data_IF_817977648129
#
_entry.id   IF_817977648129
#
_cell.length_a   1.000
_cell.length_b   1.000
_cell.length_c   1.000
_cell.angle_alpha   90.00
_cell.angle_beta   90.00
_cell.angle_gamma   90.00
#
_symmetry.space_group_name_H-M   'P 1'
#
loop_
_entity.id
_entity.type
_entity.pdbx_description
1 polymer ?
#
# COMPACT_ATOMS: atom_id res chain seq x y z
N UNK A 1 15.28 94.69 63.57
CA UNK A 1 15.89 93.60 63.77
C UNK A 1 17.20 93.27 62.77
N UNK A 2 18.43 93.00 63.20
CA UNK A 2 19.57 93.11 62.06
C UNK A 2 19.96 91.80 61.79
N UNK A 3 20.25 91.75 60.32
CA UNK A 3 20.35 91.07 59.29
C UNK A 3 21.56 89.98 59.98
N UNK A 4 22.64 89.92 60.84
CA UNK A 4 23.39 89.23 61.02
C UNK A 4 22.79 88.16 61.97
N UNK A 5 21.44 88.06 62.86
CA UNK A 5 20.68 87.01 63.42
C UNK A 5 19.98 86.06 62.52
N UNK A 6 19.41 86.17 61.51
CA UNK A 6 18.93 85.58 60.48
C UNK A 6 20.01 84.67 59.72
N UNK A 7 21.22 85.20 59.63
CA UNK A 7 22.14 84.33 58.98
C UNK A 7 23.05 83.53 59.80
N UNK A 8 23.23 84.04 61.21
CA UNK A 8 23.74 82.57 61.93
C UNK A 8 22.80 81.27 62.21
N UNK A 9 21.57 81.85 62.36
CA UNK A 9 20.43 80.95 62.58
C UNK A 9 20.18 80.25 61.22
N UNK A 10 20.15 80.56 60.40
CA UNK A 10 20.61 79.69 58.72
C UNK A 10 21.92 78.93 58.61
N UNK A 11 22.46 78.76 59.09
CA UNK A 11 24.33 77.97 59.36
C UNK A 11 24.13 77.47 60.18
N UNK A 12 23.48 77.86 61.52
CA UNK A 12 22.99 76.41 62.64
C UNK A 12 22.39 75.14 62.07
N UNK A 13 21.41 75.55 61.33
CA UNK A 13 20.28 74.47 61.02
C UNK A 13 20.47 73.81 59.65
N UNK A 14 21.68 74.80 58.64
CA UNK A 14 22.84 73.66 57.68
C UNK A 14 23.63 72.49 58.19
N UNK A 15 24.40 73.54 59.59
CA UNK A 15 25.26 71.75 60.05
C UNK A 15 24.25 71.43 60.25
N UNK A 16 23.23 71.43 61.01
CA UNK A 16 22.26 69.85 61.55
C UNK A 16 21.87 69.15 60.70
N UNK A 17 21.54 69.88 59.60
CA UNK A 17 20.89 68.89 58.15
C UNK A 17 22.23 67.92 57.77
N UNK A 18 23.46 68.87 57.60
CA UNK A 18 24.88 67.94 57.19
C UNK A 18 24.95 66.69 57.89
N UNK A 19 25.03 66.81 59.45
CA UNK A 19 25.18 65.68 59.89
C UNK A 19 24.36 64.99 60.04
N UNK A 20 23.05 64.79 59.76
CA UNK A 20 21.95 64.05 60.12
C UNK A 20 21.96 62.95 58.59
N UNK A 21 22.40 63.91 57.21
CA UNK A 21 23.32 63.24 56.03
C UNK A 21 23.45 62.45 56.26
N UNK A 22 25.21 62.45 57.31
CA UNK A 22 26.20 61.24 57.12
C UNK A 22 25.61 60.36 57.84
N UNK A 23 24.99 60.78 58.91
CA UNK A 23 24.77 59.43 60.01
C UNK A 23 23.82 58.72 58.68
N UNK A 24 22.52 59.05 57.84
CA UNK A 24 21.46 58.14 56.89
C UNK A 24 22.33 57.75 56.11
N UNK A 25 23.46 58.59 55.48
CA UNK A 25 24.51 57.52 54.83
C UNK A 25 25.70 56.57 55.03
N UNK A 26 25.68 56.45 56.00
CA UNK A 26 26.25 54.90 57.06
C UNK A 26 25.18 54.02 57.00
N UNK A 27 24.18 54.89 57.41
CA UNK A 27 23.03 53.59 58.12
C UNK A 27 22.29 53.09 56.28
N UNK A 28 22.17 53.95 55.50
CA UNK A 28 22.28 53.13 53.67
C UNK A 28 23.02 52.66 53.30
N UNK A 29 24.62 52.65 53.58
CA UNK A 29 25.60 51.91 52.95
C UNK A 29 25.36 50.10 54.24
N UNK A 30 25.25 50.53 55.49
CA UNK A 30 25.12 48.93 55.68
C UNK A 30 24.14 48.44 55.57
N UNK A 31 22.65 49.03 55.07
CA UNK A 31 21.59 48.14 54.46
C UNK A 31 22.29 47.73 53.15
N UNK A 32 23.04 48.37 52.16
CA UNK A 32 23.77 47.82 51.16
C UNK A 32 24.61 46.95 51.33
N UNK A 33 25.39 47.28 52.21
CA UNK A 33 25.94 45.69 52.43
C UNK A 33 25.52 44.56 53.17
N UNK A 34 24.33 44.94 53.64
CA UNK A 34 23.28 43.78 54.31
C UNK A 34 22.11 42.89 53.49
N UNK A 35 22.70 43.42 52.27
CA UNK A 35 21.59 43.37 51.09
C UNK A 35 19.89 43.89 51.54
N UNK A 36 20.01 44.44 52.02
CA UNK A 36 18.73 45.06 52.87
C UNK A 36 18.63 46.04 51.36
N UNK A 37 18.03 45.78 50.18
CA UNK A 37 18.42 47.12 49.14
C UNK A 37 17.44 47.90 49.15
N UNK A 38 15.45 47.47 49.50
CA UNK A 38 14.73 48.43 50.04
C UNK A 38 15.05 49.67 50.97
N UNK A 39 15.78 48.82 52.01
CA UNK A 39 15.61 49.70 53.02
C UNK A 39 17.44 50.68 52.75
N UNK A 40 17.76 50.11 52.08
CA UNK A 40 18.66 51.32 51.39
C UNK A 40 18.23 52.39 50.83
N UNK A 41 17.12 52.15 49.82
CA UNK A 41 16.75 52.82 48.76
C UNK A 41 16.17 54.32 49.61
N UNK A 42 15.20 53.93 50.42
CA UNK A 42 14.29 54.59 51.37
C UNK A 42 14.92 55.45 52.09
N UNK A 43 16.23 55.01 52.93
CA UNK A 43 17.00 55.85 53.38
C UNK A 43 18.02 56.97 52.56
N UNK A 44 17.94 56.43 51.47
CA UNK A 44 18.44 57.47 50.30
C UNK A 44 17.69 58.45 49.71
N UNK A 45 16.55 58.38 49.97
CA UNK A 45 15.22 58.98 49.55
C UNK A 45 15.50 60.23 50.89
N UNK A 46 15.31 59.60 52.07
CA UNK A 46 15.23 60.45 52.98
C UNK A 46 16.64 61.24 52.85
N UNK A 47 17.67 61.51 52.93
CA UNK A 47 19.03 62.10 52.35
C UNK A 47 18.73 62.91 51.19
N UNK A 48 17.97 62.54 49.92
CA UNK A 48 17.34 63.49 49.10
C UNK A 48 16.31 64.64 49.65
N UNK A 49 15.49 64.04 50.30
CA UNK A 49 14.56 65.01 50.70
C UNK A 49 15.54 66.33 51.69
N UNK A 50 16.36 65.70 52.76
CA UNK A 50 16.75 66.82 53.82
C UNK A 50 17.65 67.42 52.71
N UNK A 51 18.34 66.98 51.82
CA UNK A 51 19.43 67.43 51.06
C UNK A 51 18.89 68.95 50.08
N UNK A 52 17.32 68.10 49.65
CA UNK A 52 16.65 69.19 49.04
C UNK A 52 16.23 70.67 50.02
N UNK A 53 16.12 70.53 51.19
CA UNK A 53 15.91 71.60 52.66
C UNK A 53 16.96 71.96 52.81
N UNK A 54 18.28 71.50 52.34
CA UNK A 54 19.99 72.42 52.45
C UNK A 54 20.39 72.71 50.91
N UNK A 55 19.69 72.95 50.16
CA UNK A 55 19.60 73.19 48.40
C UNK A 55 21.52 72.27 48.48
N UNK A 56 21.39 71.27 49.07
CA UNK A 56 23.11 70.47 48.58
C UNK A 56 22.33 69.52 47.43
N UNK A 57 22.77 70.22 46.17
CA UNK A 57 22.38 69.63 44.85
C UNK A 57 23.88 68.60 44.51
N UNK A 58 24.95 68.43 44.95
CA UNK A 58 25.81 67.26 44.99
C UNK A 58 25.38 65.90 45.82
N UNK A 59 24.52 66.22 46.41
CA UNK A 59 24.51 65.24 47.54
C UNK A 59 23.16 64.39 46.74
N UNK A 60 22.27 64.89 46.26
CA UNK A 60 21.44 64.68 45.92
C UNK A 60 21.60 64.00 44.70
N UNK A 61 22.49 64.12 43.79
CA UNK A 61 23.35 63.82 42.91
C UNK A 61 23.58 62.09 42.75
N UNK A 62 24.63 62.59 44.34
CA UNK A 62 25.20 61.19 44.82
C UNK A 62 24.07 60.29 44.64
N UNK A 63 23.17 60.91 45.75
CA UNK A 63 21.77 59.41 46.37
C UNK A 63 21.54 59.16 45.58
N UNK A 64 20.75 59.78 44.19
CA UNK A 64 20.57 58.99 42.94
C UNK A 64 20.91 58.29 42.10
N UNK A 65 22.79 58.57 42.02
CA UNK A 65 23.58 57.42 41.42
C UNK A 65 23.45 56.40 42.35
N UNK A 66 23.77 56.29 43.66
CA UNK A 66 23.83 55.15 44.83
C UNK A 66 22.42 54.41 44.54
N UNK A 67 21.03 54.69 44.34
CA UNK A 67 19.77 54.31 44.31
C UNK A 67 19.99 53.55 42.50
N UNK A 68 20.07 54.33 41.48
CA UNK A 68 20.57 53.70 40.17
C UNK A 68 21.36 51.99 40.36
N UNK A 69 22.65 51.95 41.10
CA UNK A 69 23.63 51.23 41.50
C UNK A 69 22.73 49.88 42.04
N UNK A 70 21.86 50.65 43.72
CA UNK A 70 21.08 49.66 44.32
C UNK A 70 20.10 48.57 43.16
N UNK A 71 20.02 49.40 42.38
CA UNK A 71 18.43 48.95 41.13
C UNK A 71 18.83 47.93 40.31
N UNK A 72 20.04 48.30 39.72
CA UNK A 72 20.90 47.50 38.86
C UNK A 72 21.64 46.29 39.37
N UNK A 73 21.76 46.67 40.72
CA UNK A 73 22.18 45.07 42.02
C UNK A 73 21.09 44.28 42.01
N UNK A 74 19.79 44.70 42.46
CA UNK A 74 18.67 44.55 42.11
C UNK A 74 17.93 43.41 40.78
N UNK A 75 18.31 43.99 40.11
CA UNK A 75 17.77 43.78 38.78
C UNK A 75 18.89 42.51 37.82
N UNK A 76 20.00 42.75 38.44
CA UNK A 76 20.92 41.59 37.91
C UNK A 76 21.62 40.91 39.00
N UNK A 77 20.47 40.90 40.30
CA UNK A 77 20.92 40.12 41.56
C UNK A 77 19.25 38.91 41.88
N UNK A 78 18.57 39.63 40.59
CA UNK A 78 16.99 38.71 40.80
C UNK A 78 17.09 37.17 40.31
N UNK A 79 18.02 37.05 39.44
CA UNK A 79 18.31 35.24 39.36
C UNK A 79 18.74 34.61 40.35
N UNK A 80 19.58 35.47 41.19
CA UNK A 80 20.26 35.08 42.44
C UNK A 80 19.22 34.73 43.70
N UNK A 81 18.53 35.02 43.50
CA UNK A 81 17.02 35.13 44.39
C UNK A 81 16.00 34.05 44.40
N UNK A 82 16.13 33.64 43.07
CA UNK A 82 14.82 32.78 42.60
C UNK A 82 15.96 31.30 42.25
N UNK A 83 17.36 31.47 42.44
CA UNK A 83 17.91 30.03 42.08
C UNK A 83 17.86 28.90 42.91
N UNK A 84 17.55 29.43 44.15
CA UNK A 84 17.69 27.70 44.66
C UNK A 84 16.03 27.12 44.81
N UNK A 85 15.24 28.19 44.33
CA UNK A 85 13.60 27.76 44.42
C UNK A 85 13.79 26.94 43.33
N UNK A 86 14.17 27.79 42.11
CA UNK A 86 13.81 27.11 40.84
C UNK A 86 14.55 25.91 40.71
N UNK A 87 15.67 25.86 41.15
CA UNK A 87 16.86 24.58 41.72
C UNK A 87 16.16 23.23 42.03
N UNK A 88 15.29 23.27 43.15
CA UNK A 88 14.46 22.39 43.77
C UNK A 88 13.21 21.89 42.94
N UNK A 89 12.64 22.86 42.48
CA UNK A 89 11.52 22.44 41.19
C UNK A 89 12.34 21.52 40.25
N UNK A 90 13.04 22.30 39.36
CA UNK A 90 14.16 21.26 38.44
C UNK A 90 14.32 20.17 38.85
N UNK A 91 15.19 19.77 39.93
CA UNK A 91 15.50 18.23 40.77
C UNK A 91 14.49 17.78 41.14
N UNK A 92 12.94 18.50 41.44
CA UNK A 92 12.08 17.51 41.25
C UNK A 92 11.45 16.66 40.19
N UNK A 93 11.07 17.66 38.92
CA UNK A 93 11.22 17.21 37.73
C UNK A 93 12.08 16.83 36.94
N UNK A 94 13.24 16.67 37.44
CA UNK A 94 14.23 15.98 36.70
C UNK A 94 14.17 14.31 37.24
N UNK A 95 13.97 14.11 38.59
CA UNK A 95 14.14 12.71 39.20
C UNK A 95 12.84 12.22 39.05
N UNK A 96 11.63 12.73 38.19
CA UNK A 96 10.46 12.15 38.49
C UNK A 96 11.16 12.16 36.75
N UNK A 97 11.41 12.48 35.59
CA UNK A 97 11.64 12.08 34.32
C UNK A 97 12.66 10.87 34.35
N UNK A 98 14.06 11.10 35.28
CA UNK A 98 14.83 10.08 35.37
C UNK A 98 13.73 8.68 35.95
N UNK A 99 13.29 8.85 36.80
CA UNK A 99 12.51 7.54 37.25
C UNK A 99 11.72 6.84 36.50
N UNK A 100 11.34 7.14 35.56
CA UNK A 100 10.43 6.91 34.24
C UNK A 100 11.17 6.21 32.98
N UNK A 101 12.77 6.55 33.25
CA UNK A 101 13.97 6.17 32.08
C UNK A 101 13.65 7.32 31.14
N UNK A 102 12.60 8.48 31.10
CA UNK A 102 12.48 9.53 30.53
C UNK A 102 13.62 10.54 30.06
N UNK A 103 14.96 9.85 29.67
CA UNK A 103 15.94 10.57 29.64
C UNK A 103 16.42 12.06 28.84
N UNK A 104 15.50 11.93 27.95
CA UNK A 104 15.66 12.93 26.83
C UNK A 104 14.92 14.12 27.38
N UNK A 105 13.90 14.14 27.79
CA UNK A 105 13.14 15.31 28.37
C UNK A 105 14.11 15.36 29.80
N UNK A 106 14.45 14.76 31.00
CA UNK A 106 15.53 14.99 31.83
C UNK A 106 16.65 15.94 31.10
N UNK A 107 17.28 15.41 29.93
CA UNK A 107 18.75 16.25 29.90
C UNK A 107 18.09 17.56 28.81
N UNK A 108 16.84 17.84 28.46
CA UNK A 108 16.48 19.02 27.62
C UNK A 108 16.43 19.84 29.11
N UNK A 109 15.73 19.66 29.85
CA UNK A 109 15.37 20.30 31.28
C UNK A 109 16.42 20.90 31.78
N UNK A 110 17.42 19.98 32.10
CA UNK A 110 19.00 20.39 33.06
C UNK A 110 19.61 21.84 31.89
N UNK A 111 19.83 21.16 30.34
CA UNK A 111 20.17 21.89 29.56
C UNK A 111 19.56 23.76 29.68
N UNK A 112 18.15 23.60 29.83
CA UNK A 112 17.43 24.90 29.54
C UNK A 112 17.94 25.54 30.83
N UNK A 113 18.11 24.86 32.16
CA UNK A 113 18.21 25.78 33.53
C UNK A 113 19.95 26.10 33.22
N UNK A 114 20.87 25.04 33.04
CA UNK A 114 22.16 25.63 32.89
C UNK A 114 22.21 27.11 31.77
N UNK A 115 21.48 26.96 30.69
CA UNK A 115 21.72 27.67 30.12
C UNK A 115 21.19 29.60 30.22
N UNK A 116 19.54 29.43 31.13
CA UNK A 116 19.34 30.40 31.74
C UNK A 116 19.90 30.82 33.24
N UNK A 117 21.09 30.45 33.80
CA UNK A 117 22.09 30.34 34.90
C UNK A 117 22.91 30.29 34.56
N UNK A 118 23.95 30.19 33.16
CA UNK A 118 25.18 29.89 32.88
C UNK A 118 26.31 31.16 33.06
N UNK A 119 25.70 32.98 33.04
CA UNK A 119 26.56 33.89 32.81
C UNK A 119 26.29 34.53 34.86
N UNK A 120 25.79 33.92 35.39
CA UNK A 120 25.33 33.98 36.82
C UNK A 120 25.96 33.42 37.99
N UNK A 121 25.55 32.05 37.79
CA UNK A 121 25.83 31.38 38.91
C UNK A 121 27.29 30.11 38.37
N UNK A 122 28.07 30.16 38.90
CA UNK A 122 29.22 29.09 38.95
C UNK A 122 28.86 27.49 39.43
N UNK A 123 28.28 26.97 38.79
CA UNK A 123 27.56 25.50 39.11
C UNK A 123 28.34 24.42 39.68
N UNK A 124 30.23 24.77 39.31
CA UNK A 124 31.19 23.71 39.91
C UNK A 124 31.21 24.21 41.18
N UNK A 125 30.75 25.42 41.73
CA UNK A 125 31.27 25.73 43.13
C UNK A 125 29.77 25.52 43.92
N UNK A 126 28.98 25.04 43.52
CA UNK A 126 27.44 23.97 44.07
C UNK A 126 27.30 22.57 43.79
N UNK A 127 27.37 22.29 45.20
CA UNK A 127 27.77 20.39 45.18
C UNK A 127 26.43 19.57 44.48
N UNK A 128 25.55 20.24 45.23
CA UNK A 128 23.83 19.61 44.83
C UNK A 128 23.86 19.60 43.35
N UNK A 129 24.27 20.93 43.22
CA UNK A 129 23.56 21.54 41.33
C UNK A 129 24.50 20.69 40.50
N UNK A 130 26.07 20.15 40.76
CA UNK A 130 26.74 19.45 40.10
C UNK A 130 26.43 18.38 40.02
N UNK A 131 25.72 17.60 41.44
CA UNK A 131 25.83 16.06 41.22
C UNK A 131 24.33 15.97 40.49
N UNK A 132 23.41 16.27 40.11
CA UNK A 132 22.37 16.45 39.50
C UNK A 132 22.64 16.43 38.21
N UNK A 133 23.72 17.40 37.78
CA UNK A 133 23.83 17.43 36.25
C UNK A 133 24.97 16.21 36.01
N UNK A 134 25.79 16.05 36.61
CA UNK A 134 26.93 14.43 36.73
C UNK A 134 25.67 13.35 36.81
N UNK A 135 24.91 12.60 36.96
CA UNK A 135 23.74 12.14 37.34
C UNK A 135 23.14 11.80 35.64
N UNK A 136 22.32 13.34 35.66
CA UNK A 136 21.62 13.48 33.71
C UNK A 136 22.54 13.17 32.74
N UNK A 137 23.95 13.69 33.02
CA UNK A 137 25.26 13.57 31.92
C UNK A 137 25.11 12.09 32.16
N UNK A 138 25.84 11.24 32.88
CA UNK A 138 26.03 10.22 32.66
C UNK A 138 24.80 9.20 32.02
N UNK A 139 23.30 9.74 32.90
CA UNK A 139 22.50 8.91 31.99
C UNK A 139 21.99 9.45 30.92
N UNK A 140 22.24 10.47 30.16
CA UNK A 140 22.36 10.73 28.89
C UNK A 140 23.35 10.15 27.70
N UNK A 141 24.76 10.35 28.29
CA UNK A 141 25.60 9.38 27.75
C UNK A 141 25.74 7.90 27.92
N UNK A 142 25.19 7.08 28.48
CA UNK A 142 24.55 5.75 28.41
C UNK A 142 23.49 5.71 27.41
N UNK A 143 21.78 6.78 27.72
CA UNK A 143 21.57 6.47 26.56
C UNK A 143 21.23 6.64 25.19
N UNK A 144 22.49 7.42 24.93
CA UNK A 144 22.95 7.76 23.84
C UNK A 144 24.11 6.41 23.04
N UNK A 145 24.93 5.93 23.80
CA UNK A 145 25.09 4.62 23.18
C UNK A 145 24.26 3.81 23.23
N UNK A 146 23.28 3.44 23.99
CA UNK A 146 21.95 2.35 23.39
C UNK A 146 21.47 2.68 22.33
N UNK A 147 21.22 3.88 21.87
CA UNK A 147 20.63 4.79 20.63
C UNK A 147 21.42 4.24 19.43
N UNK A 148 22.86 4.56 19.66
CA UNK A 148 23.92 4.36 19.21
C UNK A 148 24.18 2.76 18.48
N UNK A 149 24.01 1.60 19.58
CA UNK A 149 23.95 0.15 19.25
C UNK A 149 22.21 0.07 18.44
N UNK A 150 21.33 0.59 18.92
CA UNK A 150 20.45 -0.02 17.88
C UNK A 150 20.37 0.62 16.29
N UNK A 151 21.21 1.41 16.71
CA UNK A 151 21.37 2.30 15.40
C UNK A 151 22.38 1.15 14.25
N UNK A 152 23.16 1.03 15.10
CA UNK A 152 24.59 -0.46 14.52
C UNK A 152 24.12 -1.76 14.36
N UNK A 153 22.68 -2.20 14.95
CA UNK A 153 21.71 -3.49 14.25
C UNK A 153 21.01 -3.05 13.39
N UNK A 154 20.31 -1.63 13.16
CA UNK A 154 19.38 -1.84 12.14
C UNK A 154 19.49 -1.56 10.80
N UNK A 155 21.38 -0.76 10.48
CA UNK A 155 21.73 -0.77 9.31
C UNK A 155 21.93 -2.50 8.96
N UNK A 156 22.57 -3.11 9.19
CA UNK A 156 22.60 -4.94 8.67
C UNK A 156 21.31 -4.69 8.15
N UNK A 157 20.11 -4.81 8.95
CA UNK A 157 19.06 -5.38 8.58
C UNK A 157 18.25 -4.83 7.69
N UNK A 158 18.28 -3.19 7.28
CA UNK A 158 17.73 -2.65 6.26
C UNK A 158 18.85 -2.73 4.82
N UNK A 159 20.23 -3.85 4.92
CA UNK A 159 20.57 -3.83 3.81
C UNK A 159 20.27 -5.43 3.45
N UNK A 160 19.67 -6.09 4.40
CA UNK A 160 18.87 -7.56 4.23
C UNK A 160 17.19 -7.84 3.57
N UNK A 161 17.11 -6.65 4.20
CA UNK A 161 15.46 -6.42 3.67
C UNK A 161 15.25 -5.57 2.70
N UNK A 162 16.37 -4.66 1.93
CA UNK A 162 16.66 -4.11 0.52
C UNK A 162 16.88 -5.31 -0.16
N UNK A 163 17.62 -6.45 0.02
CA UNK A 163 18.48 -7.10 -1.29
C UNK A 163 17.19 -8.29 -0.78
N UNK A 164 16.48 -8.89 0.23
CA UNK A 164 15.11 -9.63 -0.17
C UNK A 164 14.59 -9.21 -0.82
N UNK A 165 13.83 -7.91 -0.95
CA UNK A 165 13.12 -7.30 -1.69
C UNK A 165 13.61 -7.30 -3.23
N UNK A 166 14.35 -6.83 -3.48
CA UNK A 166 15.04 -7.02 -4.96
C UNK A 166 15.32 -8.39 -5.35
N UNK A 167 15.32 -9.16 -4.71
CA UNK A 167 15.58 -10.56 -5.36
C UNK A 167 13.65 -11.10 -4.81
N UNK A 168 12.49 -10.80 -4.70
CA UNK A 168 11.48 -10.95 -4.55
C UNK A 168 11.46 -12.30 -3.16
N UNK A 169 12.07 -12.40 -2.36
CA UNK A 169 12.02 -12.98 -1.29
C UNK A 169 11.00 -12.52 -0.19
N UNK A 170 10.25 -11.82 -0.55
CA UNK A 170 8.88 -11.47 0.29
C UNK A 170 8.66 -11.91 1.96
N UNK A 171 9.32 -13.09 1.97
CA UNK A 171 8.82 -13.83 3.45
C UNK A 171 10.11 -13.49 4.50
N UNK A 172 11.46 -13.70 3.57
CA UNK A 172 12.38 -13.06 4.20
C UNK A 172 12.52 -11.75 4.76
N UNK A 173 11.94 -10.90 3.85
CA UNK A 173 11.70 -9.60 4.00
C UNK A 173 10.98 -8.88 4.96
N UNK A 174 9.74 -9.93 5.00
CA UNK A 174 9.03 -9.83 6.26
C UNK A 174 9.43 -10.35 7.51
N UNK A 175 10.09 -11.08 7.71
CA UNK A 175 11.33 -11.69 8.97
C UNK A 175 11.71 -10.58 9.45
N UNK A 176 13.02 -9.63 7.81
CA UNK A 176 13.35 -8.83 8.91
C UNK A 176 13.07 -7.75 9.46
N UNK A 177 11.74 -7.21 8.43
CA UNK A 177 10.79 -6.42 8.92
C UNK A 177 9.82 -6.06 10.38
N UNK A 178 9.84 -7.50 10.76
CA UNK A 178 9.30 -7.90 11.93
C UNK A 178 10.42 -7.97 13.04
N UNK A 179 11.56 -8.03 13.07
CA UNK A 179 12.77 -8.01 13.66
C UNK A 179 13.21 -6.65 13.63
N UNK A 180 13.18 -5.71 12.83
CA UNK A 180 13.60 -4.24 12.95
C UNK A 180 12.59 -3.32 13.61
N UNK A 181 11.09 -3.79 13.67
CA UNK A 181 10.41 -3.45 14.28
C UNK A 181 10.65 -4.04 16.49
N UNK A 182 10.76 -4.84 16.62
CA UNK A 182 11.48 -4.57 17.93
C UNK A 182 12.65 -4.17 18.40
N UNK A 183 13.27 -3.92 17.91
CA UNK A 183 14.72 -2.65 17.45
C UNK A 183 14.33 -1.00 17.65
N UNK A 184 13.25 -0.49 17.17
CA UNK A 184 12.68 0.18 16.23
C UNK A 184 11.84 0.81 17.71
N UNK A 185 10.82 0.40 18.35
CA UNK A 185 10.44 0.33 19.24
C UNK A 185 10.83 1.05 20.59
N UNK A 186 12.35 1.09 20.65
CA UNK A 186 13.44 1.32 21.50
C UNK A 186 14.52 2.52 20.95
N UNK A 187 13.92 2.83 19.86
CA UNK A 187 14.44 3.89 19.04
C UNK A 187 14.54 5.19 19.07
N UNK A 188 15.03 6.30 19.79
CA UNK A 188 14.47 7.53 19.84
C UNK A 188 14.64 8.79 18.61
N UNK A 189 14.59 8.24 17.19
CA UNK A 189 15.04 9.13 16.02
C UNK A 189 13.71 8.79 15.15
N UNK A 190 12.90 9.67 14.78
CA UNK A 190 12.08 9.86 14.08
C UNK A 190 12.16 9.68 12.53
N UNK A 191 13.67 10.09 12.16
CA UNK A 191 14.13 9.99 11.07
C UNK A 191 14.34 8.04 10.41
N UNK A 192 14.50 7.93 11.48
CA UNK A 192 14.73 6.01 11.48
C UNK A 192 13.49 5.82 11.29
N UNK A 193 12.59 5.84 12.53
CA UNK A 193 11.13 5.17 12.25
C UNK A 193 10.66 5.85 10.60
N UNK A 194 10.48 6.75 10.00
CA UNK A 194 9.99 7.13 9.28
C UNK A 194 10.89 6.20 7.73
N UNK A 195 12.02 6.03 7.84
CA UNK A 195 12.64 5.31 6.94
C UNK A 195 12.26 3.90 7.14
N UNK A 196 11.74 3.60 8.03
CA UNK A 196 11.47 1.95 8.17
C UNK A 196 10.16 1.93 7.86
N UNK A 197 9.38 2.73 7.68
CA UNK A 197 7.44 3.12 6.95
C UNK A 197 7.94 2.65 6.15
N UNK A 198 8.84 3.93 5.10
CA UNK A 198 8.65 3.99 4.30
C UNK A 198 8.95 2.76 3.55
N UNK A 199 10.37 1.84 3.83
CA UNK A 199 10.54 -0.21 3.80
C UNK A 199 9.16 -0.54 3.91
N UNK A 200 8.35 -0.42 4.56
CA UNK A 200 6.86 -1.03 4.79
C UNK A 200 6.12 -1.18 3.88
N UNK A 201 5.96 -0.07 3.65
CA UNK A 201 5.06 0.67 1.97
C UNK A 201 5.30 -0.29 1.46
N UNK A 202 6.33 -0.02 0.96
CA UNK A 202 6.83 -0.21 -0.14
C UNK A 202 6.78 -2.05 -0.36
N UNK A 203 7.18 -2.90 0.72
CA UNK A 203 6.48 -4.37 0.77
C UNK A 203 5.32 -4.68 0.61
N UNK A 204 4.56 -3.65 1.06
CA UNK A 204 2.97 -3.71 1.39
C UNK A 204 2.20 -3.99 -0.45
N UNK A 205 3.41 -2.69 -0.79
CA UNK A 205 2.80 -2.35 -2.51
C UNK A 205 3.20 -3.70 -3.27
N UNK A 206 4.77 -4.64 -3.07
CA UNK A 206 4.92 -5.23 -3.61
C UNK A 206 4.12 -6.94 -3.49
N UNK A 207 3.60 -6.77 -2.58
CA UNK A 207 2.85 -7.95 -1.89
C UNK A 207 1.50 -7.65 -2.38
N UNK A 208 0.69 -6.66 -2.61
CA UNK A 208 -0.04 -6.57 -3.45
C UNK A 208 -0.04 -6.81 -4.97
N UNK A 209 1.08 -6.27 -5.48
CA UNK A 209 1.41 -6.57 -7.30
C UNK A 209 1.56 -8.34 -7.27
N UNK A 210 2.04 -9.13 -6.27
CA UNK A 210 2.67 -10.29 -6.64
C UNK A 210 1.27 -11.22 -6.40
N UNK A 211 -0.01 -10.64 -5.25
CA UNK A 211 -0.86 -11.22 -5.63
C UNK A 211 -1.77 -11.42 -6.64
N UNK A 212 -1.62 -9.94 -7.44
CA UNK A 212 -2.83 -9.56 -8.42
C UNK A 212 -1.84 -10.41 -9.44
N UNK A 213 -0.73 -10.55 -9.70
CA UNK A 213 -0.41 -11.46 -10.72
C UNK A 213 -0.71 -12.68 -10.25
N UNK A 214 -0.68 -13.12 -9.50
CA UNK A 214 -1.33 -14.90 -9.10
C UNK A 214 -2.52 -14.91 -9.53
N UNK A 215 -3.09 -14.01 -9.03
CA UNK A 215 -4.76 -13.70 -9.60
C UNK A 215 -4.93 -13.80 -11.18
N UNK A 216 -4.43 -13.03 -11.25
CA UNK A 216 -4.45 -12.76 -13.24
C UNK A 216 -4.01 -14.00 -13.81
N UNK A 217 -2.98 -14.84 -13.74
CA UNK A 217 -2.46 -16.35 -14.14
C UNK A 217 -3.31 -16.71 -13.85
N UNK A 218 -3.93 -17.49 -12.83
CA UNK A 218 -4.83 -18.26 -12.26
C UNK A 218 -6.53 -17.78 -13.36
N UNK A 219 -6.44 -16.95 -13.40
CA UNK A 219 -7.87 -16.57 -13.90
C UNK A 219 -7.58 -16.18 -15.78
N UNK A 220 -6.07 -16.54 -16.31
CA UNK A 220 -6.38 -16.41 -17.62
C UNK A 220 -6.19 -18.20 -18.09
N UNK A 221 -5.97 -18.77 -17.15
CA UNK A 221 -5.89 -20.41 -17.01
C UNK A 221 -7.44 -20.95 -16.91
N UNK A 222 -8.44 -20.47 -16.10
CA UNK A 222 -9.52 -20.30 -16.24
C UNK A 222 -10.00 -20.05 -17.52
N UNK A 223 -9.92 -19.12 -18.25
CA UNK A 223 -10.14 -18.55 -19.52
C UNK A 223 -10.09 -19.47 -20.62
N UNK A 224 -8.72 -20.33 -19.99
CA UNK A 224 -8.23 -20.93 -21.43
C UNK A 224 -8.62 -22.41 -21.31
N UNK A 225 -9.09 -22.51 -20.02
CA UNK A 225 -10.63 -23.63 -20.12
C UNK A 225 -11.60 -23.55 -20.42
N UNK A 226 -12.63 -22.60 -20.19
CA UNK A 226 -14.17 -21.78 -20.80
C UNK A 226 -13.76 -22.36 -22.23
N UNK A 227 -12.65 -21.12 -22.72
CA UNK A 227 -12.68 -21.15 -24.45
C UNK A 227 -12.41 -22.79 -25.05
N UNK A 228 -11.64 -23.64 -24.33
CA UNK A 228 -11.37 -25.34 -25.02
C UNK A 228 -12.51 -25.83 -24.82
N UNK A 229 -13.38 -25.35 -23.73
CA UNK A 229 -15.13 -25.93 -23.83
C UNK A 229 -16.05 -25.43 -24.16
N UNK A 230 -15.46 -24.47 -25.06
CA UNK A 230 -16.47 -23.63 -26.52
C UNK A 230 -17.23 -22.81 -25.36
N UNK A 231 -16.98 -22.70 -24.58
CA UNK A 231 -18.03 -21.32 -23.14
C UNK A 231 -17.52 -20.03 -23.26
N UNK A 232 -17.56 -19.68 -24.80
CA UNK A 232 -17.03 -18.46 -25.08
C UNK A 232 -17.63 -16.89 -24.21
N UNK A 233 -18.78 -16.95 -24.29
CA UNK A 233 -19.70 -15.88 -23.21
C UNK A 233 -18.96 -16.17 -21.30
N UNK A 234 -18.71 -16.86 -21.29
CA UNK A 234 -17.99 -17.30 -19.59
C UNK A 234 -16.59 -16.86 -20.33
N UNK A 235 -16.09 -17.39 -20.82
CA UNK A 235 -15.08 -16.76 -20.99
C UNK A 235 -14.84 -15.01 -21.40
N UNK A 236 -15.56 -14.25 -22.25
CA UNK A 236 -15.27 -12.71 -22.40
C UNK A 236 -15.78 -12.48 -20.93
N UNK A 237 -17.01 -12.82 -20.12
CA UNK A 237 -17.42 -12.35 -19.67
C UNK A 237 -16.06 -12.30 -18.01
N UNK A 238 -15.54 -13.52 -17.68
CA UNK A 238 -14.12 -14.01 -16.92
C UNK A 238 -13.24 -13.03 -17.15
N UNK A 239 -12.65 -12.22 -18.70
CA UNK A 239 -11.93 -11.85 -19.25
C UNK A 239 -12.37 -10.42 -18.64
N UNK A 240 -13.27 -9.49 -19.05
CA UNK A 240 -14.04 -8.32 -18.39
C UNK A 240 -13.95 -8.12 -17.08
N UNK A 241 -13.86 -8.95 -16.54
CA UNK A 241 -13.80 -9.04 -14.86
C UNK A 241 -12.37 -8.90 -14.23
N UNK A 242 -11.17 -10.17 -15.32
CA UNK A 242 -9.60 -9.04 -15.00
C UNK A 242 -9.23 -8.15 -15.56
N UNK A 243 -9.84 -7.63 -16.33
CA UNK A 243 -9.41 -6.53 -17.16
C UNK A 243 -10.03 -5.54 -15.85
N UNK A 244 -11.22 -5.15 -15.46
CA UNK A 244 -11.66 -4.15 -14.37
C UNK A 244 -10.56 -4.57 -13.18
N UNK A 245 -10.60 -5.72 -12.59
CA UNK A 245 -9.51 -6.13 -11.53
C UNK A 245 -8.07 -5.32 -11.62
N UNK A 246 -7.28 -5.17 -13.09
CA UNK A 246 -5.71 -4.62 -12.77
C UNK A 246 -6.02 -3.36 -13.04
N UNK A 247 -7.40 -2.88 -14.22
CA UNK A 247 -7.19 -0.90 -14.54
C UNK A 247 -7.37 -0.58 -12.88
N UNK A 248 -8.41 -1.25 -12.05
CA UNK A 248 -8.57 -0.48 -10.42
C UNK A 248 -6.77 -0.17 -10.05
N UNK A 249 -6.20 -1.49 -10.47
CA UNK A 249 -4.54 -1.32 -9.39
C UNK A 249 -3.24 -0.46 -10.51
N UNK A 250 -3.57 -0.11 -11.47
CA UNK A 250 -2.63 0.53 -12.08
C UNK A 250 -1.95 -0.14 -13.02
N UNK A 251 -1.91 -1.26 -13.25
CA UNK A 251 -1.18 -1.96 -13.90
C UNK A 251 -1.39 -2.35 -15.51
N UNK A 252 -1.46 -1.23 -16.16
CA UNK A 252 -1.26 -1.20 -17.45
C UNK A 252 -0.42 -2.12 -18.49
N UNK A 253 0.27 -2.45 -17.85
CA UNK A 253 1.48 -3.63 -18.55
C UNK A 253 0.97 -4.63 -19.22
N UNK A 254 -0.68 -4.84 -18.34
CA UNK A 254 -1.34 -6.53 -18.75
C UNK A 254 -2.61 -6.21 -20.25
N UNK A 255 -2.75 -4.83 -20.01
CA UNK A 255 -3.43 -4.56 -21.24
C UNK A 255 -3.24 -5.28 -22.99
N UNK A 256 -2.39 -5.41 -23.11
CA UNK A 256 -1.63 -5.98 -24.14
C UNK A 256 -2.15 -7.59 -24.13
N UNK A 257 -1.78 -8.01 -22.80
CA UNK A 257 -2.03 -9.72 -23.32
C UNK A 257 -3.63 -9.77 -22.86
N UNK A 258 -4.35 -8.91 -22.31
CA UNK A 258 -6.11 -9.11 -22.33
C UNK A 258 -6.75 -8.89 -23.56
N UNK A 259 -5.90 -7.71 -24.04
CA UNK A 259 -6.56 -7.83 -26.22
C UNK A 259 -6.05 -8.71 -27.00
N UNK A 260 -5.64 -9.16 -26.71
CA UNK A 260 -4.75 -11.01 -27.28
C UNK A 260 -5.38 -11.91 -26.95
N UNK A 261 -5.64 -11.99 -25.66
CA UNK A 261 -6.18 -12.84 -25.25
C UNK A 261 -8.46 -12.77 -25.62
N UNK A 262 -8.65 -11.80 -25.32
CA UNK A 262 -10.08 -11.16 -26.28
C UNK A 262 -9.91 -11.75 -27.60
N UNK A 263 -9.20 -10.99 -28.62
CA UNK A 263 -8.82 -11.45 -29.74
C UNK A 263 -8.81 -13.40 -30.26
N UNK A 264 -8.10 -14.09 -29.15
CA UNK A 264 -8.23 -15.15 -29.32
C UNK A 264 -9.49 -16.00 -29.25
N UNK A 265 -10.17 -15.24 -28.22
CA UNK A 265 -11.38 -16.05 -27.71
C UNK A 265 -12.63 -15.92 -28.67
N UNK A 266 -12.59 -14.77 -29.38
CA UNK A 266 -13.30 -14.00 -30.57
C UNK A 266 -12.86 -15.38 -31.74
N UNK A 267 -11.55 -15.16 -31.96
CA UNK A 267 -11.00 -16.10 -33.08
C UNK A 267 -11.60 -17.53 -33.11
N UNK A 268 -11.48 -18.04 -31.83
CA UNK A 268 -12.08 -19.56 -31.28
C UNK A 268 -13.42 -19.80 -31.57
N UNK A 269 -14.07 -18.61 -31.41
CA UNK A 269 -15.63 -18.57 -31.36
C UNK A 269 -15.85 -18.86 -32.37
N UNK A 270 -15.58 -17.81 -33.36
CA UNK A 270 -16.10 -17.64 -34.68
C UNK A 270 -15.81 -18.88 -35.81
N UNK A 271 -14.33 -19.30 -35.40
CA UNK A 271 -14.11 -21.29 -35.80
C UNK A 271 -15.12 -21.53 -35.87
N UNK A 272 -15.71 -22.22 -34.57
CA UNK A 272 -16.73 -22.82 -33.71
C UNK A 272 -18.08 -22.68 -34.89
N UNK A 273 -18.17 -21.21 -34.86
CA UNK A 273 -19.50 -20.85 -35.37
C UNK A 273 -19.70 -21.46 -36.72
N UNK A 274 -18.94 -20.75 -37.63
CA UNK A 274 -18.88 -21.70 -39.00
C UNK A 274 -18.73 -22.92 -38.91
N UNK A 275 -18.07 -24.03 -38.33
CA UNK A 275 -18.21 -25.56 -37.67
C UNK A 275 -19.26 -25.88 -37.53
N UNK A 276 -20.62 -25.52 -37.15
CA UNK A 276 -21.75 -25.52 -36.41
C UNK A 276 -22.51 -24.90 -37.69
N UNK A 277 -22.11 -23.79 -38.74
CA UNK A 277 -23.04 -23.19 -39.72
C UNK A 277 -22.80 -24.96 -40.71
N UNK A 278 -21.82 -25.06 -41.22
CA UNK A 278 -21.42 -26.10 -41.62
C UNK A 278 -21.74 -27.83 -41.37
N UNK A 279 -22.09 -27.89 -40.08
CA UNK A 279 -23.23 -29.13 -40.28
C UNK A 279 -24.48 -28.55 -40.40
N UNK A 280 -25.25 -27.53 -40.19
CA UNK A 280 -26.52 -27.48 -40.65
C UNK A 280 -26.44 -27.48 -41.94
N UNK A 281 -26.03 -27.08 -42.59
CA UNK A 281 -25.84 -27.21 -44.30
C UNK A 281 -25.92 -28.48 -44.79
N UNK A 282 -25.46 -29.20 -44.11
CA UNK A 282 -24.97 -30.71 -44.60
C UNK A 282 -26.17 -31.31 -43.66
N UNK A 283 -26.87 -31.61 -42.78
CA UNK A 283 -27.96 -31.55 -42.68
C UNK A 283 -29.26 -31.49 -43.49
N UNK A 284 -29.12 -30.15 -44.14
CA UNK A 284 -30.33 -30.19 -45.15
C UNK A 284 -29.82 -30.71 -46.49
N UNK A 285 -28.45 -30.93 -46.73
CA UNK A 285 -27.97 -31.82 -47.81
C UNK A 285 -28.16 -32.91 -47.79
N UNK A 286 -28.18 -33.92 -46.25
CA UNK A 286 -28.50 -35.11 -46.23
C UNK A 286 -30.14 -35.50 -46.36
N UNK A 287 -30.72 -34.76 -45.92
CA UNK A 287 -32.38 -34.40 -46.31
C UNK A 287 -32.49 -34.62 -48.33
N UNK A 288 -32.03 -33.87 -48.41
CA UNK A 288 -32.23 -33.68 -50.17
C UNK A 288 -32.00 -34.77 -50.91
N UNK A 289 -30.69 -35.44 -50.55
CA UNK A 289 -29.66 -36.51 -51.13
C UNK A 289 -30.87 -37.64 -50.60
N UNK A 290 -30.88 -37.87 -49.38
CA UNK A 290 -32.42 -38.89 -49.14
C UNK A 290 -32.98 -39.24 -49.91
N UNK A 291 -33.99 -38.02 -50.49
CA UNK A 291 -35.09 -37.55 -50.82
C UNK A 291 -35.03 -37.88 -51.96
N UNK A 292 -33.62 -37.67 -52.68
CA UNK A 292 -33.45 -37.67 -54.25
C UNK A 292 -33.32 -39.10 -54.75
N UNK A 293 -32.44 -39.82 -53.81
CA UNK A 293 -32.14 -41.25 -53.75
C UNK A 293 -30.74 -41.46 -54.02
N UNK A 294 -30.28 -40.63 -53.39
CA UNK A 294 -28.83 -40.19 -53.86
C UNK A 294 -29.05 -40.60 -52.22
N UNK A 295 -28.36 -41.60 -51.92
CA UNK A 295 -27.89 -42.33 -50.99
C UNK A 295 -26.70 -42.62 -50.31
N UNK A 296 -25.39 -42.14 -51.11
CA UNK A 296 -24.04 -42.63 -50.87
C UNK A 296 -23.50 -41.19 -51.04
N UNK A 297 -24.11 -39.92 -51.23
CA UNK A 297 -24.17 -38.94 -51.56
C UNK A 297 -24.24 -38.45 -49.74
N UNK A 298 -25.44 -38.79 -49.35
CA UNK A 298 -26.05 -38.74 -48.21
C UNK A 298 -24.99 -39.46 -46.81
N UNK A 299 -24.86 -40.77 -47.35
CA UNK A 299 -23.69 -41.14 -46.01
C UNK A 299 -22.48 -40.29 -45.78
N UNK A 300 -21.83 -39.90 -47.26
CA UNK A 300 -20.54 -39.03 -47.09
C UNK A 300 -20.86 -37.95 -45.86
N UNK A 301 -22.00 -37.17 -46.38
CA UNK A 301 -22.33 -35.99 -45.47
C UNK A 301 -22.32 -36.09 -44.14
N UNK A 302 -23.05 -37.31 -43.77
CA UNK A 302 -23.53 -38.07 -42.26
C UNK A 302 -21.79 -38.10 -41.70
N UNK A 303 -20.88 -38.63 -42.61
CA UNK A 303 -19.26 -38.90 -42.04
C UNK A 303 -18.90 -37.73 -41.89
N UNK A 304 -19.23 -36.62 -42.93
CA UNK A 304 -18.90 -35.55 -42.41
C UNK A 304 -19.31 -34.79 -40.99
N UNK A 305 -20.18 -34.96 -41.00
CA UNK A 305 -21.09 -34.42 -39.82
C UNK A 305 -20.36 -35.01 -38.63
N UNK A 306 -19.93 -36.15 -38.32
CA UNK A 306 -19.38 -36.88 -37.50
C UNK A 306 -18.20 -36.58 -37.23
N UNK A 307 -17.05 -36.46 -38.23
CA UNK A 307 -16.02 -35.84 -38.14
C UNK A 307 -15.86 -34.25 -37.14
N UNK A 308 -16.97 -33.22 -37.93
CA UNK A 308 -16.71 -31.85 -37.46
C UNK A 308 -16.98 -32.19 -36.07
N UNK A 309 -18.55 -32.43 -35.69
CA UNK A 309 -18.86 -32.98 -34.76
C UNK A 309 -17.39 -33.05 -33.25
N UNK A 310 -16.90 -34.75 -33.67
CA UNK A 310 -15.88 -34.79 -32.99
C UNK A 310 -14.93 -34.09 -32.27
N UNK A 311 -14.30 -33.10 -33.76
CA UNK A 311 -13.21 -32.08 -33.55
C UNK A 311 -13.78 -31.11 -32.30
N UNK A 312 -15.18 -30.76 -32.35
CA UNK A 312 -15.86 -29.49 -31.82
C UNK A 312 -16.65 -29.91 -30.44
N UNK A 313 -16.32 -31.71 -29.96
CA UNK A 313 -16.68 -32.26 -28.89
C UNK A 313 -18.07 -32.18 -28.65
N UNK A 314 -18.58 -32.20 -29.51
CA UNK A 314 -20.38 -32.77 -30.21
C UNK A 314 -20.67 -33.93 -30.10
N UNK A 315 -20.87 -34.90 -28.89
CA UNK A 315 -20.82 -35.68 -28.90
C UNK A 315 -22.47 -36.54 -29.18
N UNK A 316 -23.59 -35.81 -28.86
CA UNK A 316 -25.11 -35.96 -29.34
C UNK A 316 -24.59 -36.15 -30.46
N UNK A 317 -24.11 -35.45 -31.52
CA UNK A 317 -24.21 -35.02 -32.97
C UNK A 317 -23.57 -36.61 -33.48
N UNK A 318 -22.34 -37.01 -33.20
CA UNK A 318 -21.71 -38.26 -33.48
C UNK A 318 -22.51 -39.05 -33.14
N UNK A 319 -23.21 -39.30 -32.36
CA UNK A 319 -23.82 -40.79 -32.17
C UNK A 319 -25.17 -40.58 -32.80
N UNK A 320 -25.98 -39.43 -33.40
CA UNK A 320 -27.15 -39.16 -33.80
C UNK A 320 -27.19 -39.62 -35.42
N UNK A 321 -26.05 -38.89 -35.98
CA UNK A 321 -25.57 -39.05 -37.18
C UNK A 321 -24.87 -40.17 -37.37
N UNK A 322 -24.39 -40.91 -36.38
CA UNK A 322 -23.32 -42.40 -36.52
C UNK A 322 -24.37 -43.65 -37.29
N UNK A 323 -25.97 -43.10 -36.18
CA UNK A 323 -27.04 -44.19 -36.31
C UNK A 323 -27.69 -43.73 -37.75
N UNK A 324 -27.94 -42.76 -37.92
CA UNK A 324 -28.39 -41.66 -39.38
C UNK A 324 -27.64 -43.01 -40.38
N UNK A 325 -26.50 -42.63 -40.54
CA UNK A 325 -25.77 -43.27 -41.22
C UNK A 325 -25.66 -45.02 -41.68
N UNK A 326 -25.64 -45.28 -40.58
CA UNK A 326 -26.12 -47.01 -40.41
C UNK A 326 -27.73 -47.41 -41.43
N UNK A 327 -28.28 -46.84 -40.85
CA UNK A 327 -29.95 -46.71 -41.18
C UNK A 327 -29.59 -46.20 -42.89
N UNK A 328 -28.91 -45.28 -43.46
CA UNK A 328 -28.65 -45.00 -44.95
C UNK A 328 -28.12 -46.21 -45.65
N UNK A 329 -27.46 -46.59 -44.82
CA UNK A 329 -26.09 -47.78 -45.13
C UNK A 329 -27.57 -48.78 -45.86
N UNK A 330 -27.63 -49.61 -44.67
CA UNK A 330 -29.12 -50.48 -44.79
C UNK A 330 -29.84 -50.12 -46.29
N UNK A 331 -30.75 -48.53 -46.25
CA UNK A 331 -31.35 -48.24 -47.58
C UNK A 331 -30.69 -48.11 -48.76
N UNK A 332 -28.93 -48.23 -48.73
CA UNK A 332 -28.62 -48.23 -50.26
C UNK A 332 -28.45 -49.78 -50.72
N UNK A 333 -28.34 -50.91 -49.33
CA UNK A 333 -27.78 -52.18 -50.16
C UNK A 333 -29.79 -52.31 -50.72
N UNK A 334 -30.41 -51.77 -49.71
CA UNK A 334 -31.72 -52.85 -50.57
C UNK A 334 -32.40 -52.01 -51.57
N UNK A 335 -31.83 -50.74 -51.82
CA UNK A 335 -31.56 -49.93 -53.40
C UNK A 335 -30.89 -50.55 -54.16
N UNK A 336 -29.85 -51.05 -54.23
CA UNK A 336 -28.68 -51.53 -54.85
C UNK A 336 -29.42 -53.07 -55.67
N UNK A 337 -29.91 -53.84 -54.35
CA UNK A 337 -30.38 -55.10 -54.70
C UNK A 337 -31.39 -55.21 -55.85
N UNK A 338 -32.48 -53.85 -55.43
CA UNK A 338 -33.80 -53.20 -56.16
C UNK A 338 -33.48 -53.42 -57.60
N UNK A 339 -31.93 -52.38 -57.97
CA UNK A 339 -31.49 -52.27 -59.25
C UNK A 339 -31.07 -53.52 -59.61
N UNK A 340 -30.47 -54.11 -59.04
CA UNK A 340 -29.83 -55.54 -59.78
C UNK A 340 -30.85 -56.24 -60.20
N UNK A 341 -31.64 -56.70 -59.31
CA UNK A 341 -33.43 -57.98 -59.85
C UNK A 341 -33.63 -56.49 -60.84
N UNK A 342 -34.14 -55.23 -60.91
CA UNK A 342 -34.88 -54.50 -61.99
C UNK A 342 -34.04 -54.77 -63.57
N UNK A 343 -32.81 -54.52 -63.27
CA UNK A 343 -31.86 -54.30 -64.58
C UNK A 343 -32.38 -56.05 -65.14
N UNK A 344 -31.93 -57.20 -64.00
CA UNK A 344 -32.25 -58.65 -64.65
C UNK A 344 -33.33 -58.62 -65.17
N UNK A 345 -34.41 -58.22 -64.40
CA UNK A 345 -36.03 -58.23 -64.77
C UNK A 345 -36.32 -57.88 -66.43
N UNK A 346 -35.38 -56.20 -66.39
CA UNK A 346 -35.51 -55.82 -67.71
C UNK A 346 -34.77 -56.86 -69.16
N UNK A 347 -33.52 -57.08 -68.57
CA UNK A 347 -32.92 -58.24 -69.89
C UNK A 347 -33.40 -59.16 -70.25
N UNK A 348 -34.01 -60.12 -68.96
CA UNK A 348 -34.86 -61.37 -69.38
C UNK A 348 -36.34 -61.67 -70.15
N UNK A 349 -36.89 -60.08 -70.05
CA UNK A 349 -37.90 -59.22 -70.90
C UNK A 349 -37.39 -58.67 -72.17
N UNK A 350 -36.69 -58.73 -72.43
CA UNK A 350 -35.88 -57.91 -73.39
C UNK A 350 -35.51 -58.86 -74.46
N UNK A 351 -34.81 -60.06 -73.51
CA UNK A 351 -34.25 -61.44 -74.14
C UNK A 351 -35.84 -62.22 -74.73
N UNK A 352 -37.01 -62.64 -73.94
CA UNK A 352 -38.14 -62.95 -74.11
C UNK A 352 -38.69 -62.50 -75.16
N UNK A 353 -39.01 -61.08 -75.38
CA UNK A 353 -39.31 -60.00 -76.25
C UNK A 353 -38.79 -60.25 -77.57
N UNK A 354 -37.19 -60.77 -77.91
CA UNK A 354 -36.18 -60.95 -79.27
C UNK A 354 -36.76 -62.23 -79.28
N UNK A 355 -37.14 -63.16 -78.55
CA UNK A 355 -37.35 -64.72 -78.98
C UNK A 355 -38.40 -64.79 -79.79
N UNK A 356 -39.67 -63.81 -79.23
CA UNK A 356 -41.14 -63.92 -80.02
C UNK A 356 -41.07 -63.56 -81.25
N UNK A 357 -40.48 -62.35 -81.60
CA UNK A 357 -40.60 -61.81 -82.80
C UNK A 357 -39.67 -62.43 -83.87
N UNK A 358 -38.83 -63.39 -83.32
CA UNK A 358 -38.08 -64.71 -84.01
C UNK A 358 -38.41 -65.78 -84.71
N UNK A 359 -40.41 -65.52 -84.27
CA UNK A 359 -40.93 -66.89 -84.21
C UNK A 359 -39.67 -68.19 -83.76
N UNK A 360 -39.12 -67.55 -82.88
CA UNK A 360 -38.27 -69.21 -82.23
C UNK A 360 -38.22 -69.00 -80.90
N UNK A 361 -38.78 -70.41 -80.33
CA UNK A 361 -39.15 -70.69 -79.02
C UNK A 361 -40.04 -70.27 -77.67
N UNK A 362 -41.18 -70.28 -77.55
CA UNK A 362 -41.98 -70.34 -77.09
C UNK A 362 -41.74 -71.12 -75.09
N UNK A 363 -40.89 -72.02 -75.52
CA UNK A 363 -40.27 -72.29 -74.45
C UNK A 363 -39.17 -72.13 -73.52
N UNK A 364 -38.50 -71.10 -74.54
CA UNK A 364 -37.54 -70.06 -74.13
C UNK A 364 -37.83 -68.68 -73.09
N UNK A 365 -39.25 -68.28 -73.83
CA UNK A 365 -40.11 -67.95 -73.42
C UNK A 365 -40.52 -67.34 -72.03
N UNK A 366 -41.35 -69.30 -71.97
CA UNK A 366 -41.96 -69.43 -70.49
C UNK A 366 -40.89 -69.37 -69.62
N UNK A 367 -39.90 -70.03 -69.82
CA UNK A 367 -38.33 -69.92 -68.84
C UNK A 367 -38.45 -68.80 -68.19
N UNK A 368 -38.05 -67.62 -69.15
CA UNK A 368 -37.71 -66.38 -68.81
C UNK A 368 -38.64 -65.79 -68.28
N UNK A 369 -39.82 -66.12 -68.50
CA UNK A 369 -41.24 -65.81 -67.19
C UNK A 369 -41.08 -66.03 -66.39
N UNK A 370 -41.23 -67.68 -66.12
CA UNK A 370 -40.87 -68.39 -64.93
C UNK A 370 -39.85 -67.55 -64.06
N UNK A 371 -38.51 -67.38 -64.43
CA UNK A 371 -37.38 -66.29 -63.44
C UNK A 371 -37.76 -64.92 -63.61
N UNK A 372 -38.42 -64.40 -64.51
CA UNK A 372 -38.78 -63.69 -63.63
C UNK A 372 -39.69 -63.15 -62.69
N UNK A 373 -40.91 -64.25 -62.55
CA UNK A 373 -41.43 -64.62 -61.37
C UNK A 373 -41.40 -64.84 -60.07
N UNK A 374 -39.88 -65.83 -60.47
CA UNK A 374 -39.05 -66.00 -59.17
C UNK A 374 -38.67 -65.05 -58.45
N UNK A 375 -37.86 -63.88 -58.98
CA UNK A 375 -36.92 -62.63 -58.74
C UNK A 375 -37.73 -62.06 -58.24
N UNK A 376 -38.96 -61.67 -58.67
CA UNK A 376 -39.98 -60.83 -57.86
C UNK A 376 -40.94 -61.54 -56.74
N UNK A 377 -41.04 -62.65 -56.71
CA UNK A 377 -41.07 -63.58 -55.45
C UNK A 377 -39.90 -63.69 -54.58
N UNK A 378 -38.84 -63.33 -54.84
CA UNK A 378 -37.37 -63.49 -53.76
C UNK A 378 -37.26 -62.06 -53.20
N UNK A 379 -37.88 -60.88 -54.23
CA UNK A 379 -37.62 -59.66 -53.42
C UNK A 379 -39.02 -58.58 -52.65
N UNK A 380 -40.27 -59.62 -52.72
CA UNK A 380 -41.45 -59.33 -52.05
C UNK A 380 -41.51 -60.02 -51.04
#
# INVERSE_FOLDING_TARGET
MSPNSEKQETQKAQIRIISEIDQLKVIANNHYLMKKFYEAIKISEEIIELAQKGDMSSIITEQKQFIATIRDSIDNGKDLLFFDDEFKELDKRVRVFLSKDDITEAHSLTETFMHKFENVVDFQSLPSVNDLFIEVENSWNAFLKKQGTFKKQLGPLEIQFTSYLSTNNILLAENVLSKAKLILKNVNNKNLEDQWKELEINLSSIKKKESLEEKVKSGIENINKLTDHYKFDEAGKSLDELMELVENEDLVSYNRQFEMKKKTIIDAENKYNKLITEINTLEITIRDNFSSGLFQEALLNCDKIVKISRFIGKQEYVEMYSQLGADIKIKLREYQQFKTMKNSVIALNEDGLDALDKNEDFERLLENYKKIKELLNAFL
#
